data_IF_019733837393
#
_entry.id   IF_019733837393
#
_cell.length_a   1.000
_cell.length_b   1.000
_cell.length_c   1.000
_cell.angle_alpha   90.00
_cell.angle_beta   90.00
_cell.angle_gamma   90.00
#
_symmetry.space_group_name_H-M   'P 1'
#
loop_
_entity.id
_entity.type
_entity.pdbx_description
1 polymer ?
#
# COMPACT_ATOMS: atom_id res chain seq x y z
N UNK A 1 -7.38 0.26 11.52
CA UNK A 1 -6.70 -0.19 10.82
C UNK A 1 -5.77 0.15 9.85
N UNK A 2 -4.13 -0.56 10.13
CA UNK A 2 -3.40 -0.20 10.30
C UNK A 2 -2.52 -0.05 9.05
N UNK A 3 -2.66 -0.54 7.71
CA UNK A 3 -2.81 -1.30 6.18
C UNK A 3 -3.68 -1.73 5.90
N UNK A 4 -3.98 -1.42 4.09
CA UNK A 4 -4.86 -2.23 3.46
C UNK A 4 -4.11 -2.62 2.16
N UNK A 5 -4.36 -4.25 1.97
CA UNK A 5 -3.17 -4.51 1.04
C UNK A 5 -4.33 -4.96 0.18
N UNK A 6 -5.12 -4.62 -0.22
CA UNK A 6 -6.03 -4.49 -1.20
C UNK A 6 -6.35 -3.39 -1.59
N UNK A 7 -5.67 -2.54 -1.54
CA UNK A 7 -5.59 -0.87 -2.21
C UNK A 7 -5.03 -0.59 -2.51
N UNK A 8 -3.73 -0.52 -1.75
CA UNK A 8 -2.54 0.38 -1.92
C UNK A 8 -1.27 -1.00 -1.68
N UNK A 9 -0.03 -0.31 -2.20
CA UNK A 9 1.07 -1.13 -2.10
C UNK A 9 0.97 -1.45 -4.21
N UNK A 10 1.72 -1.49 -4.99
CA UNK A 10 2.06 -2.24 -6.43
C UNK A 10 1.09 -3.15 -6.92
N UNK A 11 1.38 -4.37 -5.90
CA UNK A 11 0.23 -5.68 -5.95
C UNK A 11 -1.05 -5.26 -6.05
N UNK A 12 -1.60 -4.22 -5.04
CA UNK A 12 -2.57 -4.22 -4.98
C UNK A 12 -3.69 -3.19 -6.30
N UNK A 13 -2.43 -2.74 -6.77
CA UNK A 13 -3.17 -1.81 -8.26
C UNK A 13 -2.92 -2.30 -9.16
N UNK A 14 -2.00 -3.21 -9.64
CA UNK A 14 -1.67 -3.71 -10.97
C UNK A 14 -1.34 -5.17 -11.03
N UNK A 15 -1.26 -6.12 -9.78
CA UNK A 15 -1.40 -7.21 -9.78
C UNK A 15 -2.54 -8.38 -9.68
N UNK A 16 -2.83 -7.65 -7.87
CA UNK A 16 -3.85 -8.56 -7.85
C UNK A 16 -5.43 -8.19 -7.59
N UNK A 17 -6.47 -8.61 -8.14
CA UNK A 17 -7.88 -8.15 -8.03
C UNK A 17 -8.37 -8.86 -6.86
N UNK A 18 -8.97 -7.70 -6.26
CA UNK A 18 -9.67 -7.88 -5.07
C UNK A 18 -11.31 -7.75 -4.93
N UNK A 19 -11.98 -8.63 -4.98
CA UNK A 19 -13.58 -8.40 -4.98
C UNK A 19 -13.85 -7.34 -4.13
N UNK A 20 -15.47 -6.87 -4.42
CA UNK A 20 -15.75 -6.06 -2.84
C UNK A 20 -15.98 -6.99 -1.86
N UNK A 21 -16.12 -8.05 -2.10
CA UNK A 21 -16.64 -9.04 -0.95
C UNK A 21 -15.41 -8.90 0.35
N UNK A 22 -14.16 -9.28 -0.39
CA UNK A 22 -12.48 -9.18 0.12
C UNK A 22 -12.68 -7.72 1.17
N UNK A 23 -12.93 -6.56 0.22
CA UNK A 23 -12.41 -5.15 0.84
C UNK A 23 -13.76 -5.08 1.29
N UNK A 24 -14.72 -5.33 1.58
CA UNK A 24 -15.84 -5.16 2.56
C UNK A 24 -15.82 -5.97 3.89
N UNK A 25 -15.77 -7.29 4.05
CA UNK A 25 -15.88 -7.96 4.64
C UNK A 25 -14.50 -9.05 5.36
N UNK A 26 -12.91 -8.15 5.27
CA UNK A 26 -12.06 -8.38 6.18
C UNK A 26 -12.06 -8.66 7.56
N UNK A 27 -11.27 -9.34 8.00
CA UNK A 27 -11.18 -9.39 9.72
C UNK A 27 -10.15 -8.71 9.87
N UNK A 28 -11.14 -8.24 11.20
CA UNK A 28 -9.78 -6.83 11.95
C UNK A 28 -9.17 -7.96 12.64
N UNK A 29 -7.74 -7.80 13.36
CA UNK A 29 -7.41 -8.15 14.65
C UNK A 29 -6.80 -6.92 15.54
N UNK A 30 -7.30 -6.70 16.30
CA UNK A 30 -7.26 -5.97 17.52
C UNK A 30 -5.79 -6.30 18.42
N UNK A 31 -4.62 -5.24 18.05
CA UNK A 31 -3.42 -5.46 18.37
C UNK A 31 -3.55 -5.14 19.94
N UNK A 32 -3.18 -6.05 20.93
CA UNK A 32 -2.99 -5.80 22.29
C UNK A 32 -1.50 -5.23 22.97
N UNK A 33 -1.58 -3.31 22.22
CA UNK A 33 -0.33 -2.60 22.64
C UNK A 33 -0.68 -2.00 23.84
N UNK A 34 -0.07 -1.27 24.29
CA UNK A 34 -0.02 0.02 24.87
C UNK A 34 -0.05 1.25 24.17
N UNK A 35 -0.19 2.68 24.52
CA UNK A 35 -0.10 3.29 23.71
C UNK A 35 1.38 3.70 23.01
N UNK A 36 1.56 3.58 21.58
CA UNK A 36 2.66 3.64 21.06
C UNK A 36 2.86 4.68 20.04
N UNK A 37 4.15 4.84 19.76
CA UNK A 37 4.70 5.58 18.05
C UNK A 37 3.99 4.63 17.17
N UNK A 38 3.91 5.19 16.05
CA UNK A 38 3.54 4.19 14.70
C UNK A 38 5.01 4.63 13.95
N UNK A 39 5.75 3.92 13.60
CA UNK A 39 7.44 4.19 12.70
C UNK A 39 6.47 3.37 11.51
N UNK A 40 6.42 4.55 10.53
CA UNK A 40 6.46 3.68 9.07
C UNK A 40 7.69 3.87 8.11
N UNK A 41 8.15 2.63 7.25
CA UNK A 41 8.94 2.66 6.25
C UNK A 41 8.34 1.77 5.02
N UNK A 42 8.65 3.32 4.03
CA UNK A 42 8.21 2.70 2.22
C UNK A 42 9.42 2.29 1.55
N UNK A 43 9.36 0.75 0.94
CA UNK A 43 9.92 0.80 -0.61
C UNK A 43 9.82 1.44 -1.24
N UNK A 44 10.01 2.06 -2.55
CA UNK A 44 10.58 2.55 -3.64
C UNK A 44 11.29 2.07 -4.09
N UNK A 45 11.32 0.70 -4.77
CA UNK A 45 12.47 0.39 -5.79
C UNK A 45 11.80 0.63 -7.49
N UNK A 46 10.91 0.50 -7.13
CA UNK A 46 10.29 0.58 -8.79
C UNK A 46 10.42 2.19 -9.30
N UNK A 47 10.72 2.25 -10.13
CA UNK A 47 11.26 3.85 -11.41
C UNK A 47 10.23 4.21 -12.15
N UNK A 48 9.14 4.07 -11.43
CA UNK A 48 7.86 4.60 -12.02
C UNK A 48 7.70 5.74 -13.38
N UNK A 49 8.95 6.59 -13.16
CA UNK A 49 9.21 7.59 -14.12
C UNK A 49 9.90 7.10 -15.36
N UNK A 50 10.68 6.38 -14.93
CA UNK A 50 10.86 5.91 -16.62
C UNK A 50 10.81 4.65 -17.43
N UNK A 51 9.36 4.16 -16.26
CA UNK A 51 8.49 2.77 -16.54
C UNK A 51 7.05 3.64 -17.38
N UNK A 52 7.42 4.77 -17.31
CA UNK A 52 5.71 5.16 -17.31
C UNK A 52 4.87 4.96 -18.70
N UNK A 53 5.71 4.57 -19.95
CA UNK A 53 4.74 3.79 -21.00
C UNK A 53 4.57 2.50 -20.38
N UNK A 54 4.76 2.21 -19.48
CA UNK A 54 4.44 0.63 -19.50
C UNK A 54 2.76 0.42 -18.76
N UNK A 55 2.59 1.79 -18.36
CA UNK A 55 1.20 2.01 -17.46
C UNK A 55 0.05 2.46 -18.27
N UNK A 56 -1.02 1.98 -18.04
CA UNK A 56 -2.34 2.12 -19.17
C UNK A 56 -2.33 3.40 -18.64
N UNK A 57 -2.82 4.42 -19.19
CA UNK A 57 -3.24 5.82 -19.32
C UNK A 57 -4.48 6.20 -19.83
N UNK A 58 -5.42 6.47 -19.65
CA UNK A 58 -7.22 7.11 -20.06
C UNK A 58 -6.79 8.22 -21.04
N UNK A 59 -7.57 8.77 -21.75
CA UNK A 59 -7.91 10.43 -22.45
C UNK A 59 -7.30 11.32 -21.79
N UNK A 60 -7.77 11.48 -20.37
CA UNK A 60 -6.99 12.37 -19.28
C UNK A 60 -5.87 12.32 -18.86
N UNK A 61 -4.92 11.15 -19.29
CA UNK A 61 -3.54 10.75 -18.74
C UNK A 61 -4.07 10.33 -17.03
N UNK A 62 -4.78 9.73 -16.82
CA UNK A 62 -4.94 9.12 -15.29
C UNK A 62 -4.38 7.41 -15.35
N UNK A 63 -4.11 7.32 -14.48
CA UNK A 63 -3.62 5.66 -14.80
C UNK A 63 -4.95 4.75 -14.17
N UNK A 64 -4.93 3.91 -15.13
CA UNK A 64 -6.03 3.07 -15.00
C UNK A 64 -5.57 1.47 -13.89
N UNK A 65 -5.86 0.98 -13.00
CA UNK A 65 -5.83 0.24 -11.92
C UNK A 65 -6.41 -1.35 -12.54
N UNK A 66 -5.39 -2.12 -11.93
CA UNK A 66 -5.67 -3.84 -12.10
C UNK A 66 -7.45 -3.97 -12.26
N UNK A 67 -7.97 -3.10 -10.91
CA UNK A 67 -9.38 -3.34 -11.09
C UNK A 67 -10.35 -2.13 -11.64
N UNK A 68 -9.70 -1.78 -12.37
CA UNK A 68 -10.65 -0.93 -13.44
C UNK A 68 -10.80 0.91 -12.86
N UNK A 69 -10.13 1.24 -11.41
CA UNK A 69 -10.38 2.39 -10.87
C UNK A 69 -9.20 3.77 -11.81
N UNK A 70 -9.61 4.73 -11.47
CA UNK A 70 -8.33 5.50 -12.60
C UNK A 70 -7.81 6.51 -11.49
N UNK A 71 -6.80 6.51 -11.40
CA UNK A 71 -6.22 7.57 -10.38
C UNK A 71 -5.01 8.38 -11.04
N UNK A 72 -4.60 9.83 -10.34
CA UNK A 72 -3.56 10.62 -10.88
C UNK A 72 -2.37 9.88 -10.69
N UNK A 73 -1.55 10.57 -11.77
CA UNK A 73 0.11 10.01 -11.77
C UNK A 73 0.68 10.02 -10.37
N UNK A 74 0.39 11.36 -9.67
CA UNK A 74 1.09 11.90 -8.73
C UNK A 74 0.67 10.53 -7.33
N UNK A 75 -1.10 10.50 -7.83
CA UNK A 75 -1.44 9.39 -6.56
C UNK A 75 -0.30 8.04 -6.65
N UNK A 76 -0.48 7.48 -7.66
CA UNK A 76 0.26 6.69 -8.21
C UNK A 76 1.56 6.28 -6.95
N UNK A 77 2.19 7.81 -7.13
CA UNK A 77 4.09 7.73 -6.75
C UNK A 77 3.62 7.54 -5.05
N UNK A 78 2.41 8.20 -4.74
CA UNK A 78 2.37 7.80 -3.26
C UNK A 78 2.20 6.47 -2.66
N UNK A 79 1.01 5.77 -3.41
CA UNK A 79 0.51 4.72 -3.09
C UNK A 79 0.85 3.08 -3.56
N UNK A 80 1.96 3.58 -4.91
CA UNK A 80 2.24 2.16 -5.26
C UNK A 80 3.92 1.83 -4.65
N UNK A 81 4.16 2.13 -3.19
CA UNK A 81 5.39 1.10 -2.92
C UNK A 81 5.50 -0.03 -3.15
N UNK A 82 6.51 -0.94 -3.13
CA UNK A 82 6.54 -2.01 -3.32
C UNK A 82 7.14 -2.58 -2.09
N UNK A 83 7.03 -2.41 -0.79
CA UNK A 83 7.65 -2.74 -0.09
C UNK A 83 7.05 -1.61 0.97
N UNK A 84 6.87 -2.38 2.40
CA UNK A 84 6.06 -1.81 3.63
C UNK A 84 6.61 -2.53 5.24
N UNK A 85 7.14 -1.39 5.76
CA UNK A 85 6.85 -1.50 6.96
C UNK A 85 6.60 -0.76 8.41
N UNK A 86 5.59 -1.61 9.28
CA UNK A 86 4.93 -0.90 10.04
C UNK A 86 5.50 -1.89 11.58
N UNK A 87 6.17 -0.52 12.23
CA UNK A 87 6.38 -0.70 13.77
C UNK A 87 6.01 -0.06 14.87
N UNK A 88 5.65 -0.42 15.66
CA UNK A 88 4.98 0.69 17.12
C UNK A 88 6.58 0.63 18.11
N UNK A 89 6.43 1.81 18.43
CA UNK A 89 7.88 1.94 19.36
C UNK A 89 7.25 2.28 20.73
N UNK A 90 7.41 1.53 21.55
CA UNK A 90 6.96 1.49 23.08
C UNK A 90 7.20 3.02 23.64
N UNK A 91 7.05 3.38 25.02
CA UNK A 91 7.00 4.51 25.51
C UNK A 91 8.58 4.20 26.30
N UNK A 92 9.67 3.30 26.27
CA UNK A 92 10.74 3.20 26.39
C UNK A 92 11.87 3.30 25.71
N UNK A 93 10.49 2.93 24.17
CA UNK A 93 11.97 3.02 22.96
C UNK A 93 12.05 1.99 22.33
N UNK A 94 11.17 0.92 22.92
CA UNK A 94 11.47 -0.30 21.80
C UNK A 94 10.10 -0.86 20.92
N UNK A 95 11.11 -1.18 19.73
CA UNK A 95 10.14 -1.28 18.60
C UNK A 95 9.73 -2.68 18.97
N UNK A 96 8.47 -3.11 18.04
CA UNK A 96 7.90 -4.03 17.94
C UNK A 96 7.47 -4.09 16.36
N UNK A 97 7.42 -4.85 15.83
CA UNK A 97 7.04 -5.01 14.09
C UNK A 97 6.34 -5.64 14.28
N UNK A 98 5.34 -4.78 13.36
CA UNK A 98 3.98 -5.35 13.08
C UNK A 98 3.70 -5.43 12.04
N UNK A 99 4.05 -5.61 10.68
CA UNK A 99 4.12 -5.29 9.43
C UNK A 99 5.64 -5.57 8.53
N UNK A 100 5.78 -6.51 8.06
CA UNK A 100 6.60 -6.15 7.03
C UNK A 100 6.48 -7.06 6.01
N UNK A 101 6.09 -6.26 4.92
CA UNK A 101 5.60 -7.03 3.86
C UNK A 101 6.03 -6.45 2.24
N UNK A 102 6.67 -7.20 1.26
CA UNK A 102 6.99 -7.25 0.48
C UNK A 102 5.25 -6.83 -0.65
N UNK A 103 5.44 -5.96 -1.52
CA UNK A 103 4.00 -5.34 -2.41
C UNK A 103 4.13 -5.59 -3.74
N UNK A 104 5.26 -6.12 -4.75
CA UNK A 104 5.19 -6.20 -6.24
C UNK A 104 6.14 -7.39 -6.15
#
# INVERSE_FOLDING_TARGET
MLFDETVHGYNAMFCDNHSDGEKNNRSLEKLKVTASKIKLTFGYSIDYDSEKELYDLDEKGQVILVDGRKIAWQQLLYDGFDWLSIELIDVNGNEQLIIDAELA
#
